data_IF_602816734197
#
_entry.id   IF_602816734197
#
_cell.length_a   1.000
_cell.length_b   1.000
_cell.length_c   1.000
_cell.angle_alpha   90.00
_cell.angle_beta   90.00
_cell.angle_gamma   90.00
#
_symmetry.space_group_name_H-M   'P 1'
#
loop_
_entity.id
_entity.type
_entity.pdbx_description
1 polymer ?
#
# COMPACT_ATOMS: atom_id res chain seq x y z
N UNK A 1 -45.77 3.62 8.92
CA UNK A 1 -45.53 3.09 9.86
C UNK A 1 -44.66 2.58 10.33
N UNK A 2 -43.26 2.93 11.01
CA UNK A 2 -41.91 2.50 11.46
C UNK A 2 -41.89 1.00 12.42
N UNK A 3 -41.27 0.53 11.82
CA UNK A 3 -40.83 -0.78 12.87
C UNK A 3 -39.43 -1.02 12.89
N UNK A 4 -38.76 -0.04 13.67
CA UNK A 4 -37.25 -0.77 13.77
C UNK A 4 -36.82 -2.15 14.57
N UNK A 5 -36.07 -2.83 14.41
CA UNK A 5 -35.16 -3.97 15.24
C UNK A 5 -34.36 -3.40 16.08
N UNK A 6 -34.34 -3.72 17.09
CA UNK A 6 -33.55 -2.78 18.51
C UNK A 6 -32.35 -3.98 18.81
N UNK A 7 -31.37 -3.50 19.14
CA UNK A 7 -30.10 -4.92 19.44
C UNK A 7 -30.31 -5.28 20.78
N UNK A 8 -29.80 -6.11 21.63
CA UNK A 8 -29.83 -6.49 22.59
C UNK A 8 -28.42 -6.01 23.50
N UNK A 9 -28.38 -4.90 23.98
CA UNK A 9 -27.08 -5.26 24.89
C UNK A 9 -26.87 -6.15 26.02
N UNK A 10 -25.86 -6.75 26.14
CA UNK A 10 -25.64 -7.99 27.34
C UNK A 10 -24.12 -6.96 27.98
N UNK A 11 -24.63 -6.65 29.48
CA UNK A 11 -23.87 -6.21 30.48
C UNK A 11 -23.66 -7.94 30.91
N UNK A 12 -22.37 -7.86 31.73
CA UNK A 12 -22.19 -8.70 32.45
C UNK A 12 -20.89 -8.12 33.72
N UNK A 13 -21.28 -8.84 34.83
CA UNK A 13 -21.25 -7.81 36.31
C UNK A 13 -20.05 -7.75 36.77
N UNK A 14 -19.44 -7.12 37.49
CA UNK A 14 -18.52 -7.70 38.72
C UNK A 14 -18.86 -8.26 39.48
N UNK A 15 -17.94 -9.34 40.10
CA UNK A 15 -18.13 -9.89 41.02
C UNK A 15 -16.59 -9.59 41.91
N UNK A 16 -17.10 -8.88 42.92
CA UNK A 16 -16.33 -9.01 44.43
C UNK A 16 -16.29 -9.81 45.01
N UNK A 17 -14.84 -10.95 45.13
CA UNK A 17 -15.05 -11.77 46.78
C UNK A 17 -13.76 -11.73 47.01
N UNK A 18 -14.20 -11.17 48.36
CA UNK A 18 -12.92 -10.56 49.28
C UNK A 18 -12.98 -12.32 50.70
N UNK A 19 -11.79 -13.09 50.84
CA UNK A 19 -11.61 -13.31 51.72
C UNK A 19 -10.20 -13.55 52.54
N UNK A 20 -10.36 -13.54 53.80
CA UNK A 20 -9.06 -13.25 54.79
C UNK A 20 -7.67 -13.78 54.73
N UNK A 21 -6.52 -12.95 55.11
CA UNK A 21 -5.94 -13.52 55.55
C UNK A 21 -5.73 -14.76 56.99
N UNK A 22 -5.00 -15.87 56.30
CA UNK A 22 -3.62 -16.45 57.44
C UNK A 22 -2.77 -16.58 56.59
N UNK A 23 -1.69 -16.26 57.94
CA UNK A 23 -0.19 -16.18 57.62
C UNK A 23 0.44 -17.51 57.74
N UNK A 24 1.75 -17.65 56.86
CA UNK A 24 2.59 -18.89 56.99
C UNK A 24 4.11 -17.88 56.52
N UNK A 25 4.90 -17.46 57.88
CA UNK A 25 6.44 -16.93 57.43
C UNK A 25 7.05 -18.41 57.28
N UNK A 26 7.62 -18.33 55.58
CA UNK A 26 8.44 -19.43 55.13
C UNK A 26 9.93 -18.57 54.78
N UNK A 27 10.67 -18.49 56.06
CA UNK A 27 11.87 -17.81 55.23
C UNK A 27 12.54 -19.21 54.36
N UNK A 28 12.32 -18.66 52.83
CA UNK A 28 13.07 -19.07 51.68
C UNK A 28 14.10 -18.42 50.65
N UNK A 29 14.79 -18.93 50.84
CA UNK A 29 16.44 -17.88 49.93
C UNK A 29 16.00 -17.36 48.67
N UNK A 30 15.97 -15.98 48.94
CA UNK A 30 15.26 -15.70 47.47
C UNK A 30 16.35 -15.55 46.45
N UNK A 31 16.28 -16.31 45.48
CA UNK A 31 17.10 -16.49 44.40
C UNK A 31 17.18 -15.04 43.44
N UNK A 32 17.70 -14.35 43.34
CA UNK A 32 17.31 -13.55 42.32
C UNK A 32 16.77 -13.35 40.95
N UNK A 33 15.90 -12.92 41.02
CA UNK A 33 14.82 -13.82 39.72
C UNK A 33 15.39 -12.05 38.68
N UNK A 34 16.34 -12.81 37.54
CA UNK A 34 16.79 -11.90 36.71
C UNK A 34 15.42 -11.21 36.01
N UNK A 35 15.55 -9.68 35.87
CA UNK A 35 14.74 -9.24 34.94
C UNK A 35 14.28 -9.84 33.73
N UNK A 36 12.72 -10.71 33.38
CA UNK A 36 12.58 -11.10 32.09
C UNK A 36 12.22 -9.65 31.06
N UNK A 37 13.77 -9.80 30.26
CA UNK A 37 13.68 -8.79 29.60
C UNK A 37 12.59 -9.08 28.37
N UNK A 38 11.50 -8.52 28.40
CA UNK A 38 10.58 -8.53 27.19
C UNK A 38 10.98 -7.37 26.23
N UNK A 39 12.42 -7.33 25.95
CA UNK A 39 13.09 -6.73 24.48
C UNK A 39 12.21 -8.01 22.96
N UNK A 40 11.40 -7.45 22.33
CA UNK A 40 11.05 -8.05 20.93
C UNK A 40 12.58 -8.18 20.65
N UNK A 41 12.84 -9.12 20.25
CA UNK A 41 14.68 -9.21 19.89
C UNK A 41 14.23 -8.50 18.42
N UNK A 42 14.40 -7.73 18.15
CA UNK A 42 14.84 -7.18 16.63
C UNK A 42 15.13 -8.20 15.51
N UNK A 43 14.41 -8.54 14.60
CA UNK A 43 14.92 -9.50 13.67
C UNK A 43 16.41 -9.17 13.25
N UNK A 44 17.53 -10.36 13.50
CA UNK A 44 19.21 -10.29 12.75
C UNK A 44 18.89 -9.95 11.09
N UNK A 45 19.71 -9.07 11.02
CA UNK A 45 19.71 -8.13 9.70
C UNK A 45 19.92 -9.08 8.27
N UNK A 46 20.62 -10.32 8.54
CA UNK A 46 20.44 -11.48 7.30
C UNK A 46 19.05 -11.52 7.43
N UNK A 47 18.04 -12.31 8.55
CA UNK A 47 16.97 -12.66 8.53
C UNK A 47 15.95 -12.01 8.35
N UNK A 48 16.11 -10.20 8.29
CA UNK A 48 15.15 -9.19 8.08
C UNK A 48 15.54 -9.12 6.33
N UNK A 49 16.87 -9.01 5.58
CA UNK A 49 16.46 -8.86 4.04
C UNK A 49 16.40 -10.18 3.45
N UNK A 50 16.58 -11.69 3.84
CA UNK A 50 15.80 -12.53 3.80
C UNK A 50 13.78 -12.84 3.50
N UNK A 51 13.81 -11.88 4.69
CA UNK A 51 12.29 -11.58 4.74
C UNK A 51 11.50 -10.75 3.60
N UNK A 52 12.44 -9.88 3.49
CA UNK A 52 11.76 -9.18 3.17
C UNK A 52 11.71 -9.55 1.14
N UNK A 53 12.93 -10.09 1.26
CA UNK A 53 12.87 -10.61 -0.51
C UNK A 53 11.58 -11.96 -0.51
N UNK A 54 11.46 -12.69 0.42
CA UNK A 54 10.11 -13.14 0.28
C UNK A 54 8.93 -11.97 -0.22
N UNK A 55 8.65 -11.19 1.10
CA UNK A 55 7.72 -10.51 0.77
C UNK A 55 7.75 -9.61 -0.47
N UNK A 56 8.64 -9.27 -1.21
CA UNK A 56 8.50 -8.53 -2.24
C UNK A 56 7.85 -9.44 -3.38
N UNK A 57 8.51 -10.54 -3.61
CA UNK A 57 7.69 -12.18 -4.07
C UNK A 57 6.63 -12.28 -4.21
N UNK A 58 6.19 -11.94 -3.11
CA UNK A 58 5.16 -12.47 -2.61
C UNK A 58 3.70 -11.31 -2.83
N UNK A 59 4.00 -10.08 -3.08
CA UNK A 59 3.20 -8.95 -3.14
C UNK A 59 2.90 -9.05 -4.86
N UNK A 60 4.19 -9.56 -5.86
CA UNK A 60 4.14 -9.40 -7.49
C UNK A 60 3.37 -10.50 -7.51
N UNK A 61 3.80 -11.66 -7.07
CA UNK A 61 2.61 -13.21 -7.51
C UNK A 61 1.66 -12.77 -7.33
N UNK A 62 1.03 -12.12 -6.18
CA UNK A 62 -0.17 -11.98 -5.65
C UNK A 62 -0.93 -10.99 -6.48
N UNK A 63 -0.09 -9.90 -6.80
CA UNK A 63 -0.80 -8.72 -8.21
C UNK A 63 -0.92 -9.40 -9.52
N UNK A 64 -0.08 -10.58 -9.60
CA UNK A 64 -0.16 -10.97 -10.77
C UNK A 64 -1.68 -11.61 -10.86
N UNK A 65 -1.42 -12.62 -9.65
CA UNK A 65 -3.10 -13.71 -9.46
C UNK A 65 -4.25 -13.03 -8.92
N UNK A 66 -4.15 -12.09 -8.40
CA UNK A 66 -5.35 -11.73 -8.11
C UNK A 66 -5.74 -11.85 -6.66
N UNK A 67 -4.44 -12.53 -5.69
CA UNK A 67 -4.97 -13.14 -4.50
C UNK A 67 -4.88 -12.23 -3.09
N UNK A 68 -5.55 -12.00 -2.41
CA UNK A 68 -6.07 -11.40 -1.65
C UNK A 68 -5.37 -11.72 -0.32
N UNK A 69 -5.25 -13.21 -0.47
CA UNK A 69 -4.67 -14.30 1.09
C UNK A 69 -3.23 -14.19 0.93
N UNK A 70 -2.63 -13.72 -0.31
CA UNK A 70 -1.43 -13.53 -0.43
C UNK A 70 -0.94 -12.25 -0.06
N UNK A 71 -1.46 -11.56 -0.34
CA UNK A 71 -1.35 -10.29 0.16
C UNK A 71 -1.21 -10.02 1.53
N UNK A 72 -2.24 -10.38 2.44
CA UNK A 72 -2.54 -10.07 3.46
C UNK A 72 -0.83 -11.35 4.44
N UNK A 73 -0.86 -12.05 3.52
CA UNK A 73 0.22 -12.94 3.96
C UNK A 73 1.66 -12.49 3.88
N UNK A 74 1.69 -11.51 2.96
CA UNK A 74 3.04 -10.69 2.78
C UNK A 74 2.64 -9.20 3.72
N UNK A 75 1.98 -8.35 3.94
CA UNK A 75 1.88 -8.12 5.04
C UNK A 75 2.23 -8.31 6.30
N UNK A 76 1.51 -9.60 6.94
CA UNK A 76 2.00 -10.01 8.51
C UNK A 76 3.54 -10.48 8.29
N UNK A 77 4.11 -10.81 6.99
CA UNK A 77 5.44 -11.07 7.02
C UNK A 77 6.58 -9.70 7.09
N UNK A 78 5.77 -8.46 6.42
CA UNK A 78 6.53 -7.40 6.32
C UNK A 78 6.60 -6.49 7.81
N UNK A 79 5.22 -6.51 8.75
CA UNK A 79 5.21 -6.43 9.48
C UNK A 79 6.09 -7.17 10.53
N UNK A 80 7.20 -8.29 10.36
CA UNK A 80 7.65 -9.10 11.45
C UNK A 80 9.00 -8.09 11.41
N UNK A 81 9.07 -7.63 10.31
CA UNK A 81 10.77 -6.64 10.49
C UNK A 81 10.73 -5.51 10.40
N UNK A 82 9.69 -4.69 11.20
CA UNK A 82 9.68 -3.43 11.27
C UNK A 82 10.41 -2.79 12.28
N UNK A 83 10.86 -3.43 13.28
CA UNK A 83 11.51 -3.24 14.39
C UNK A 83 13.34 -3.24 14.35
N UNK A 84 13.40 -3.90 13.11
CA UNK A 84 15.04 -4.30 12.88
C UNK A 84 15.64 -2.95 12.09
N UNK A 85 16.42 -3.31 11.44
CA UNK A 85 17.28 -2.43 10.35
C UNK A 85 16.99 -2.00 9.47
N UNK A 86 16.07 -3.24 8.78
CA UNK A 86 15.12 -2.68 7.59
C UNK A 86 14.04 -1.91 7.89
N UNK A 87 13.91 -1.42 9.21
CA UNK A 87 12.27 -1.03 9.42
C UNK A 87 11.41 -0.01 8.44
N UNK A 88 11.73 0.98 7.94
CA UNK A 88 11.27 1.95 6.69
C UNK A 88 10.65 0.90 5.78
N UNK A 89 11.65 -0.26 5.00
CA UNK A 89 11.32 -0.95 3.85
C UNK A 89 10.29 -1.88 4.50
N UNK A 90 10.63 -2.60 5.59
CA UNK A 90 9.53 -3.12 5.53
C UNK A 90 8.00 -2.82 6.34
N UNK A 91 8.39 -1.35 6.76
CA UNK A 91 6.95 -0.64 6.82
C UNK A 91 6.26 -0.23 5.51
N UNK A 92 7.40 0.32 5.05
CA UNK A 92 6.65 0.70 2.76
C UNK A 92 6.12 -0.83 2.23
N UNK A 93 6.76 -1.78 2.96
CA UNK A 93 6.32 -3.02 2.16
C UNK A 93 4.87 -3.90 2.74
N UNK A 94 4.68 -2.98 4.41
CA UNK A 94 3.69 -3.70 4.75
C UNK A 94 2.38 -2.55 4.22
N UNK A 95 2.58 -1.60 3.67
CA UNK A 95 1.62 -0.75 3.17
C UNK A 95 1.99 -0.58 1.64
N UNK A 96 2.82 -1.63 1.03
CA UNK A 96 2.47 -1.67 -0.54
C UNK A 96 1.20 -2.81 -0.74
N UNK A 97 1.44 -4.20 0.16
CA UNK A 97 0.51 -4.75 0.60
C UNK A 97 -1.13 -4.32 0.49
N UNK A 98 -1.21 -3.51 1.55
CA UNK A 98 -2.09 -2.75 1.99
C UNK A 98 -2.71 -1.91 0.67
N UNK A 99 -2.11 -1.14 0.19
CA UNK A 99 -2.69 -0.63 -0.93
C UNK A 99 -3.28 -1.36 -2.13
N UNK A 100 -2.30 -2.67 -2.58
CA UNK A 100 -2.78 -3.63 -3.29
C UNK A 100 -4.02 -4.37 -2.86
N UNK A 101 -4.50 -4.96 -1.45
CA UNK A 101 -5.78 -4.97 -1.24
C UNK A 101 -6.73 -3.89 -1.57
N UNK A 102 -6.62 -3.21 -0.97
CA UNK A 102 -7.36 -1.76 -1.19
C UNK A 102 -8.12 -2.01 -2.62
N UNK A 103 -6.62 -2.25 -3.70
CA UNK A 103 -7.37 -1.83 -5.13
C UNK A 103 -7.86 -3.29 -5.57
N UNK A 104 -8.21 -3.92 -4.87
CA UNK A 104 -9.05 -5.78 -5.42
C UNK A 104 -10.01 -5.80 -4.21
N UNK A 105 -10.74 -5.27 -3.36
CA UNK A 105 -11.52 -5.07 -2.78
C UNK A 105 -12.80 -4.54 -3.15
N UNK A 106 -14.24 -5.32 -3.21
CA UNK A 106 -14.97 -5.06 -4.10
C UNK A 106 -14.89 -3.85 -3.77
N UNK A 107 -15.79 -2.73 -5.01
CA UNK A 107 -15.99 -1.25 -4.61
C UNK A 107 -17.89 -1.17 -3.42
N UNK A 108 -17.85 -1.94 -3.33
CA UNK A 108 -19.31 -1.77 -2.52
C UNK A 108 -18.61 -2.27 -0.60
N UNK A 109 -17.44 -2.60 -0.56
CA UNK A 109 -16.74 -2.65 0.75
C UNK A 109 -16.30 -1.42 1.21
N UNK A 110 -16.57 -0.72 0.90
CA UNK A 110 -16.18 0.84 1.07
C UNK A 110 -15.00 0.40 2.66
N UNK A 111 -16.18 0.12 3.59
CA UNK A 111 -15.74 0.41 5.03
C UNK A 111 -14.34 0.05 5.43
N UNK A 112 -14.23 -1.31 4.35
CA UNK A 112 -13.18 -2.29 4.55
C UNK A 112 -11.60 -1.83 3.94
N UNK A 113 -12.12 -1.40 2.83
CA UNK A 113 -11.47 -0.50 1.72
C UNK A 113 -10.46 0.85 2.90
N UNK A 114 -11.25 1.64 3.55
CA UNK A 114 -10.74 2.75 4.34
C UNK A 114 -9.82 2.26 5.34
N UNK A 115 -10.49 1.05 6.12
CA UNK A 115 -9.72 0.25 7.04
C UNK A 115 -7.83 0.29 6.63
N UNK A 116 -8.39 -0.49 5.56
CA UNK A 116 -7.13 -0.96 4.70
C UNK A 116 -5.72 0.28 4.59
N UNK A 117 -6.45 0.92 3.97
CA UNK A 117 -5.74 2.57 3.04
C UNK A 117 -5.53 3.39 5.03
N UNK A 118 -6.21 3.72 5.96
CA UNK A 118 -5.58 4.09 7.31
C UNK A 118 -4.39 3.06 7.72
N UNK A 119 -4.37 1.51 7.27
CA UNK A 119 -3.53 1.05 7.86
C UNK A 119 -2.10 1.56 7.70
N UNK A 120 -2.48 1.34 5.77
CA UNK A 120 -1.25 1.64 5.21
C UNK A 120 -0.37 2.97 5.22
N UNK A 121 -1.74 4.04 5.29
CA UNK A 121 -1.18 5.61 5.84
C UNK A 121 0.03 5.45 6.83
N UNK A 122 -0.71 4.86 8.11
CA UNK A 122 0.66 4.13 9.76
C UNK A 122 1.57 3.94 9.38
N UNK A 123 1.12 2.82 8.96
CA UNK A 123 3.09 2.17 8.15
C UNK A 123 3.54 3.03 7.07
N UNK A 124 3.11 4.14 6.74
CA UNK A 124 3.74 5.04 5.63
C UNK A 124 4.23 6.24 5.97
N UNK A 125 3.61 6.78 7.37
CA UNK A 125 4.25 7.66 7.98
C UNK A 125 5.42 7.05 8.88
N UNK A 126 5.01 5.95 9.78
CA UNK A 126 6.31 5.39 10.04
C UNK A 126 7.48 4.86 9.07
N UNK A 127 7.42 4.72 8.05
CA UNK A 127 8.32 4.71 6.76
C UNK A 127 9.29 6.32 6.47
N UNK A 128 8.59 6.83 6.56
CA UNK A 128 9.03 8.12 6.07
C UNK A 128 9.41 9.18 7.65
N UNK A 129 9.14 8.79 8.56
CA UNK A 129 9.94 9.40 10.08
C UNK A 129 11.17 8.48 10.23
N UNK A 130 10.86 7.02 9.72
CA UNK A 130 12.70 6.41 9.94
C UNK A 130 13.74 7.07 8.95
N UNK A 131 13.16 7.16 7.90
CA UNK A 131 13.57 7.14 6.41
C UNK A 131 12.99 8.63 5.80
N UNK A 132 13.28 9.45 6.24
CA UNK A 132 12.85 10.95 5.78
C UNK A 132 12.99 10.82 3.83
N UNK A 133 14.28 10.31 3.29
CA UNK A 133 14.37 10.39 1.89
C UNK A 133 13.93 9.40 0.96
N UNK A 134 13.38 8.83 1.79
CA UNK A 134 12.81 7.78 0.95
C UNK A 134 11.49 7.68 0.28
N UNK A 135 11.75 8.46 -1.03
CA UNK A 135 10.85 8.64 -2.52
C UNK A 135 9.74 8.14 -2.57
N UNK A 136 10.02 6.63 -2.67
CA UNK A 136 8.92 5.63 -2.65
C UNK A 136 8.04 5.54 -1.09
N UNK A 137 8.08 5.59 -0.38
CA UNK A 137 7.47 6.30 0.34
C UNK A 137 5.98 6.96 0.85
N UNK A 138 6.81 8.07 0.39
CA UNK A 138 6.15 9.41 0.25
C UNK A 138 5.22 9.33 -1.09
N UNK A 139 5.69 8.81 -2.08
CA UNK A 139 4.36 8.97 -3.33
C UNK A 139 3.45 7.95 -2.67
N UNK A 140 3.88 6.75 -1.75
CA UNK A 140 2.72 5.96 -1.93
C UNK A 140 1.79 6.73 -1.41
N UNK A 141 2.40 7.14 0.15
CA UNK A 141 0.89 8.14 1.38
C UNK A 141 0.49 8.92 0.51
N UNK A 142 0.93 10.17 -0.44
CA UNK A 142 -0.04 10.43 -1.47
C UNK A 142 -0.87 9.91 -2.29
N UNK A 143 -0.65 8.57 -3.01
CA UNK A 143 -1.69 8.08 -3.07
C UNK A 143 -2.62 7.78 -2.29
N UNK A 144 -2.42 6.77 -0.94
CA UNK A 144 -2.98 6.64 0.27
C UNK A 144 -4.22 7.56 0.73
N UNK A 145 -3.79 9.07 0.88
CA UNK A 145 -4.35 9.95 0.71
C UNK A 145 -5.41 10.30 -0.31
N UNK A 146 -5.12 10.07 -1.47
CA UNK A 146 -5.67 10.31 -2.93
C UNK A 146 -7.29 9.19 -2.57
N UNK A 147 -6.43 7.74 -2.19
CA UNK A 147 -7.88 6.88 -2.21
C UNK A 147 -9.10 6.85 -0.83
N UNK A 148 -8.86 7.80 -0.21
CA UNK A 148 -9.32 7.87 1.38
C UNK A 148 -10.26 9.42 0.74
N UNK A 149 -9.66 10.19 -0.16
CA UNK A 149 -10.29 11.26 -0.44
C UNK A 149 -11.30 10.37 -1.74
N UNK A 150 -11.27 9.81 -2.84
CA UNK A 150 -11.70 9.14 -3.70
C UNK A 150 -12.95 8.14 -2.74
N UNK A 151 -12.76 7.59 -1.80
CA UNK A 151 -13.87 6.95 -1.18
C UNK A 151 -15.18 7.71 -0.40
N UNK A 152 -14.07 9.33 0.14
CA UNK A 152 -14.55 9.79 0.83
C UNK A 152 -14.22 11.12 0.70
N UNK A 153 -15.38 12.31 -0.24
CA UNK A 153 -14.79 13.69 -0.65
C UNK A 153 -14.55 14.53 0.18
N UNK A 154 -15.59 14.54 1.69
CA UNK A 154 -15.59 15.19 2.23
C UNK A 154 -13.84 15.08 3.28
N UNK A 155 -13.32 14.59 3.20
CA UNK A 155 -12.13 14.64 3.89
C UNK A 155 -10.82 15.36 2.80
N UNK A 156 -11.53 15.94 1.81
CA UNK A 156 -10.55 16.46 0.68
C UNK A 156 -9.59 17.74 1.31
N UNK A 157 -10.60 18.42 2.10
CA UNK A 157 -9.90 19.41 2.79
C UNK A 157 -8.46 19.38 3.85
N UNK A 158 -9.08 18.45 4.39
CA UNK A 158 -7.99 17.35 5.46
C UNK A 158 -6.74 16.90 4.99
N UNK A 159 -6.92 16.17 3.87
CA UNK A 159 -6.02 15.03 3.29
C UNK A 159 -5.31 15.81 2.17
N UNK A 160 -6.23 16.36 1.41
CA UNK A 160 -5.41 17.32 -0.07
C UNK A 160 -4.11 17.78 0.03
N UNK A 161 -3.79 18.93 1.33
CA UNK A 161 -2.94 19.79 1.48
C UNK A 161 -1.44 17.90 1.96
N UNK A 162 -2.35 17.30 2.56
CA UNK A 162 -0.74 16.30 2.99
C UNK A 162 -0.59 15.43 1.73
N UNK A 163 -1.67 15.33 0.74
CA UNK A 163 -1.30 14.26 -0.20
C UNK A 163 -0.60 14.78 -1.04
N UNK A 164 -0.46 16.69 -1.03
CA UNK A 164 0.49 17.69 -2.03
C UNK A 164 1.63 17.63 -1.47
N UNK A 165 1.68 17.51 0.45
CA UNK A 165 3.34 17.58 0.49
C UNK A 165 3.86 16.33 0.48
N UNK A 166 3.35 15.16 0.52
CA UNK A 166 4.04 14.10 0.35
C UNK A 166 4.48 13.68 -0.88
N UNK A 167 3.67 14.40 -2.12
CA UNK A 167 4.01 14.16 -3.42
C UNK A 167 5.28 15.04 -3.84
N UNK A 168 5.65 16.48 -2.85
CA UNK A 168 6.22 17.10 -3.46
C UNK A 168 7.94 16.70 -2.65
N UNK A 169 7.41 16.05 -1.28
CA UNK A 169 8.74 15.20 -0.59
C UNK A 169 9.61 13.97 -1.82
N UNK A 170 8.11 13.55 -2.44
CA UNK A 170 8.65 12.08 -2.89
C UNK A 170 9.29 12.60 -4.18
N UNK A 171 9.16 13.63 -5.14
CA UNK A 171 9.73 14.35 -6.15
C UNK A 171 11.05 15.12 -5.69
N UNK A 172 11.21 15.67 -4.44
CA UNK A 172 12.08 15.75 -4.30
C UNK A 172 13.30 15.31 -3.97
N UNK A 173 12.93 13.53 -3.25
CA UNK A 173 13.76 12.82 -3.27
C UNK A 173 13.74 11.81 -4.03
N UNK A 174 13.00 11.99 -5.03
CA UNK A 174 13.33 10.68 -6.28
C UNK A 174 12.92 11.38 -7.48
N UNK A 175 13.42 12.13 -8.24
CA UNK A 175 12.46 12.62 -9.33
C UNK A 175 13.15 12.00 -10.43
N UNK A 176 13.95 10.99 -10.35
CA UNK A 176 14.22 9.58 -11.50
C UNK A 176 13.73 8.42 -11.03
N UNK A 177 12.67 8.11 -10.03
CA UNK A 177 12.53 7.49 -9.35
C UNK A 177 10.88 7.14 -9.88
N UNK A 178 10.49 5.96 -10.84
CA UNK A 178 9.45 5.80 -12.06
C UNK A 178 7.81 5.68 -11.12
N UNK A 179 8.14 5.38 -9.54
CA UNK A 179 6.81 5.06 -9.00
C UNK A 179 6.48 6.31 -8.52
N UNK A 180 7.07 7.26 -8.27
CA UNK A 180 6.63 9.07 -7.88
C UNK A 180 5.63 9.47 -9.26
N UNK A 181 6.24 9.38 -10.39
CA UNK A 181 5.93 9.74 -11.50
C UNK A 181 4.39 9.16 -11.89
N UNK A 182 4.41 7.23 -11.66
CA UNK A 182 3.47 6.94 -11.70
C UNK A 182 1.91 7.33 -10.62
N UNK A 183 2.35 7.39 -9.11
CA UNK A 183 1.86 7.63 -8.00
C UNK A 183 1.07 9.07 -8.40
N UNK A 184 2.08 9.88 -8.99
CA UNK A 184 1.69 11.33 -9.38
C UNK A 184 0.54 11.45 -10.83
N UNK A 185 0.96 10.44 -11.59
CA UNK A 185 -0.32 10.77 -12.82
C UNK A 185 -1.61 10.02 -12.01
N UNK A 186 -1.72 9.14 -11.61
CA UNK A 186 -3.25 8.61 -11.01
C UNK A 186 -3.56 9.71 -9.83
N UNK A 187 -2.99 10.54 -9.69
CA UNK A 187 -3.27 11.91 -8.98
C UNK A 187 -4.34 12.81 -10.27
N UNK A 188 -3.36 13.20 -11.19
CA UNK A 188 -3.92 13.67 -12.51
C UNK A 188 -5.16 13.64 -12.89
N UNK A 189 -4.87 12.15 -13.10
CA UNK A 189 -5.86 10.95 -13.74
C UNK A 189 -7.24 10.94 -12.94
N UNK A 190 -7.30 10.63 -11.62
CA UNK A 190 -8.62 10.56 -10.74
C UNK A 190 -8.48 11.88 -10.63
N UNK A 191 -8.06 12.76 -10.76
CA UNK A 191 -8.88 14.45 -9.89
C UNK A 191 -9.51 14.95 -10.88
N UNK A 192 -10.74 15.20 -10.32
CA UNK A 192 -12.06 16.10 -11.29
C UNK A 192 -11.08 17.48 -11.88
N UNK A 193 -11.69 17.41 -12.92
CA UNK A 193 -10.84 19.07 -14.10
C UNK A 193 -11.38 19.88 -13.05
N UNK A 194 -12.39 20.25 -12.17
CA UNK A 194 -12.43 21.61 -12.09
C UNK A 194 -11.51 21.78 -10.35
N UNK A 195 -10.88 20.53 -10.15
CA UNK A 195 -9.89 20.69 -9.10
C UNK A 195 -8.05 20.43 -9.54
N UNK A 196 -8.51 20.77 -10.71
CA UNK A 196 -6.95 20.54 -11.43
C UNK A 196 -6.57 19.36 -12.11
N UNK A 197 -7.14 18.10 -11.86
CA UNK A 197 -7.05 17.30 -12.85
C UNK A 197 -7.02 17.11 -14.42
N UNK A 198 -6.14 16.25 -14.85
CA UNK A 198 -5.62 16.35 -16.17
C UNK A 198 -5.23 14.79 -16.41
N UNK A 199 -5.99 14.29 -17.76
CA UNK A 199 -5.57 12.88 -18.22
C UNK A 199 -4.58 12.94 -19.05
N UNK A 200 -4.60 13.92 -19.85
CA UNK A 200 -3.04 13.89 -20.77
C UNK A 200 -1.59 14.29 -20.49
N UNK A 201 -2.09 15.61 -19.03
CA UNK A 201 -0.61 15.06 -18.60
C UNK A 201 -0.26 14.15 -17.21
N UNK A 202 -1.39 13.34 -16.92
CA UNK A 202 -1.69 11.68 -16.28
C UNK A 202 -1.11 11.25 -17.41
N UNK A 203 -1.12 11.22 -18.36
CA UNK A 203 -0.74 10.42 -19.74
C UNK A 203 0.94 10.69 -19.85
N UNK A 204 0.92 11.67 -19.99
CA UNK A 204 3.09 12.21 -19.89
C UNK A 204 3.50 11.76 -18.80
N UNK A 205 3.07 12.41 -17.63
CA UNK A 205 3.68 11.17 -16.60
C UNK A 205 3.55 10.30 -16.36
N UNK A 206 2.87 9.09 -17.20
CA UNK A 206 2.82 7.57 -16.86
C UNK A 206 3.70 7.42 -17.79
N UNK A 207 3.81 7.78 -18.98
CA UNK A 207 5.03 7.38 -20.44
C UNK A 207 6.25 8.16 -19.51
N UNK A 208 6.78 8.99 -18.68
CA UNK A 208 7.65 9.60 -18.24
C UNK A 208 8.35 8.36 -16.97
N UNK A 209 7.17 7.96 -16.56
CA UNK A 209 7.23 6.53 -15.23
C UNK A 209 7.78 5.32 -16.10
N UNK A 210 7.22 5.10 -17.29
CA UNK A 210 7.76 3.79 -18.27
C UNK A 210 9.21 4.38 -18.48
N UNK A 211 9.33 5.61 -18.96
CA UNK A 211 11.18 5.31 -19.78
C UNK A 211 12.04 5.28 -18.31
N UNK A 212 11.46 5.69 -17.34
CA UNK A 212 12.23 6.25 -16.34
C UNK A 212 12.51 4.44 -15.72
N UNK A 213 11.52 3.67 -15.98
CA UNK A 213 11.97 2.38 -15.02
C UNK A 213 12.63 1.03 -16.53
N UNK A 214 12.55 1.79 -17.61
CA UNK A 214 13.32 1.07 -18.67
C UNK A 214 15.14 1.35 -18.09
N UNK A 215 15.22 2.51 -17.56
CA UNK A 215 16.51 3.32 -17.37
C UNK A 215 17.43 2.55 -16.24
N UNK A 216 16.88 1.39 -15.34
CA UNK A 216 17.57 0.86 -14.27
C UNK A 216 16.70 0.70 -13.29
N UNK A 217 17.15 -0.70 -12.54
CA UNK A 217 16.82 -1.18 -11.41
C UNK A 217 17.50 -0.78 -9.99
N UNK A 218 17.33 -0.38 -9.22
CA UNK A 218 17.58 0.21 -7.95
C UNK A 218 19.17 -0.70 -7.35
N UNK A 219 19.88 -0.43 -6.56
CA UNK A 219 21.36 -1.00 -6.88
C UNK A 219 20.92 -1.98 -5.78
N UNK A 220 20.58 -1.82 -4.39
CA UNK A 220 19.74 -2.66 -3.39
C UNK A 220 17.95 -3.50 -4.01
N UNK A 221 18.36 -4.89 -4.20
CA UNK A 221 17.81 -5.51 -4.72
C UNK A 221 16.32 -5.89 -3.92
N UNK A 222 16.36 -5.05 -2.56
CA UNK A 222 15.34 -5.22 -1.63
C UNK A 222 14.42 -3.97 -2.42
N UNK A 223 14.91 -2.81 -2.18
CA UNK A 223 14.47 -1.51 -2.84
C UNK A 223 13.25 -2.08 -3.56
N UNK A 224 11.84 -1.29 -4.10
CA UNK A 224 10.65 -0.77 -4.74
C UNK A 224 11.47 -1.65 -6.40
N UNK A 225 10.42 -2.46 -7.05
CA UNK A 225 11.60 -2.93 -8.49
C UNK A 225 9.99 -2.94 -9.04
N UNK A 226 8.27 -2.33 -8.18
CA UNK A 226 7.23 -2.65 -9.43
C UNK A 226 7.19 -1.56 -10.07
N UNK A 227 6.06 -1.05 -10.81
CA UNK A 227 5.54 -0.02 -11.75
C UNK A 227 5.99 -0.07 -13.16
N UNK A 228 6.68 -0.71 -13.64
CA UNK A 228 7.50 -1.19 -15.02
C UNK A 228 5.94 -1.02 -15.90
N UNK A 229 5.75 -2.69 -15.76
CA UNK A 229 4.48 -3.36 -16.42
C UNK A 229 3.37 -2.06 -16.27
N UNK A 230 3.47 -1.78 -14.50
CA UNK A 230 2.17 -1.21 -14.64
C UNK A 230 1.70 0.66 -15.31
N UNK A 231 2.93 1.22 -15.35
CA UNK A 231 3.45 2.47 -16.27
C UNK A 231 2.86 2.40 -17.84
N UNK A 232 2.93 1.06 -18.15
CA UNK A 232 2.67 0.93 -19.82
C UNK A 232 0.98 0.35 -19.48
N UNK A 233 1.05 -0.05 -18.67
CA UNK A 233 -0.68 0.01 -17.94
C UNK A 233 -1.28 1.23 -18.19
N UNK A 234 -1.14 2.35 -17.67
CA UNK A 234 -1.66 3.35 -17.23
C UNK A 234 -1.57 4.32 -18.27
N UNK A 235 -0.59 4.40 -19.27
CA UNK A 235 -0.82 4.51 -20.78
C UNK A 235 -1.62 3.88 -21.22
N UNK A 236 -1.77 2.55 -21.27
CA UNK A 236 -2.93 2.53 -22.29
C UNK A 236 -4.11 2.49 -21.47
N UNK A 237 -4.84 2.58 -20.38
CA UNK A 237 -5.57 3.05 -19.83
C UNK A 237 -6.01 4.69 -20.31
N UNK A 238 -5.05 5.44 -19.96
CA UNK A 238 -5.01 7.27 -20.61
C UNK A 238 -5.37 7.34 -21.90
N UNK A 239 -4.99 6.08 -23.03
CA UNK A 239 -5.20 6.43 -23.92
C UNK A 239 -6.61 5.97 -24.78
N UNK A 240 -6.57 4.47 -23.94
CA UNK A 240 -8.63 4.01 -24.24
C UNK A 240 -9.15 4.90 -23.72
N UNK A 241 -9.14 5.55 -22.13
CA UNK A 241 -10.33 6.55 -22.27
C UNK A 241 -10.45 7.97 -22.97
N UNK A 242 -9.23 8.40 -23.85
CA UNK A 242 -9.05 9.15 -24.78
C UNK A 242 -9.65 8.90 -25.94
N UNK A 243 -9.97 6.98 -25.71
CA UNK A 243 -10.87 6.83 -27.47
C UNK A 243 -9.45 6.47 -28.09
N UNK A 244 -8.28 6.66 -27.65
CA UNK A 244 -7.06 5.90 -28.59
C UNK A 244 -6.94 4.86 -28.55
N UNK A 245 -7.65 4.13 -29.23
CA UNK A 245 -7.78 2.52 -29.06
C UNK A 245 -6.30 1.61 -29.13
N UNK A 246 -5.55 2.12 -30.65
CA UNK A 246 -4.50 1.46 -30.87
C UNK A 246 -2.89 2.24 -30.17
N UNK A 247 -2.96 3.00 -29.64
CA UNK A 247 -2.19 3.36 -28.85
C UNK A 247 -2.38 2.29 -27.79
N UNK A 248 -4.08 2.25 -27.30
CA UNK A 248 -4.13 2.03 -26.08
C UNK A 248 -3.56 -0.01 -26.01
N UNK A 249 -3.66 -0.34 -26.99
CA UNK A 249 -3.41 -1.97 -27.87
C UNK A 249 -2.05 -2.02 -27.50
N UNK A 250 -0.77 -1.04 -27.95
CA UNK A 250 0.36 -0.60 -27.76
C UNK A 250 1.02 -0.60 -26.34
N UNK A 251 0.62 -0.22 -25.58
CA UNK A 251 1.29 0.12 -24.48
C UNK A 251 0.22 -0.89 -23.36
N UNK A 252 -0.71 -1.64 -23.39
CA UNK A 252 -1.21 -3.60 -22.84
C UNK A 252 -0.03 -4.16 -23.51
N UNK A 253 0.04 -4.41 -24.84
CA UNK A 253 1.00 -5.05 -24.77
C UNK A 253 2.57 -5.22 -24.38
N UNK A 254 3.29 -4.11 -24.50
CA UNK A 254 4.05 -3.71 -23.70
C UNK A 254 3.99 -4.04 -22.33
N UNK A 255 3.24 -3.94 -21.60
CA UNK A 255 2.66 -4.15 -19.94
C UNK A 255 3.05 -5.79 -19.97
N UNK A 256 2.57 -6.59 -20.97
CA UNK A 256 2.42 -7.67 -21.33
C UNK A 256 3.79 -8.68 -21.61
N UNK A 257 4.91 -7.57 -22.28
CA UNK A 257 5.91 -8.29 -22.50
C UNK A 257 7.10 -7.88 -21.07
N UNK A 258 6.66 -7.22 -20.43
CA UNK A 258 7.24 -7.02 -19.45
C UNK A 258 6.81 -8.09 -18.12
N UNK A 259 5.73 -8.29 -17.94
CA UNK A 259 4.86 -8.96 -17.16
C UNK A 259 4.15 -10.13 -17.65
N UNK A 260 4.13 -11.24 -18.36
CA UNK A 260 3.16 -12.05 -19.01
C UNK A 260 2.01 -12.35 -18.05
N UNK A 261 2.36 -12.22 -17.12
CA UNK A 261 1.35 -12.79 -15.56
C UNK A 261 0.81 -11.89 -15.23
N UNK A 262 0.71 -10.58 -15.76
CA UNK A 262 -0.18 -9.47 -15.32
C UNK A 262 -1.43 -9.50 -15.71
N UNK A 263 -2.11 -9.85 -14.41
CA UNK A 263 -3.64 -10.06 -14.47
C UNK A 263 -4.57 -9.30 -14.60
N UNK A 264 -4.47 -8.39 -14.40
CA UNK A 264 -5.20 -6.41 -14.17
C UNK A 264 -5.30 -6.18 -16.20
N UNK A 265 -4.06 -6.57 -16.73
CA UNK A 265 -4.00 -5.97 -18.60
C UNK A 265 -4.35 -7.74 -19.23
N UNK A 266 -4.54 -8.86 -18.79
CA UNK A 266 -4.76 -9.69 -19.34
C UNK A 266 -6.27 -9.91 -19.01
N UNK A 267 -6.72 -9.92 -18.03
CA UNK A 267 -7.77 -10.34 -17.56
C UNK A 267 -9.26 -9.15 -17.66
N UNK A 268 -8.71 -8.05 -17.84
CA UNK A 268 -9.50 -6.90 -17.66
C UNK A 268 -9.27 -5.58 -18.60
N UNK A 269 -8.10 -5.21 -18.76
CA UNK A 269 -7.72 -4.07 -19.13
C UNK A 269 -8.28 -4.80 -21.28
N UNK A 270 -7.04 -5.55 -21.29
CA UNK A 270 -7.63 -6.12 -22.83
C UNK A 270 -9.06 -6.30 -23.15
N UNK A 271 -9.87 -7.25 -22.61
CA UNK A 271 -10.87 -7.81 -22.99
C UNK A 271 -12.17 -6.04 -23.17
N UNK A 272 -11.48 -5.26 -21.92
CA UNK A 272 -12.47 -3.89 -22.05
C UNK A 272 -12.13 -3.57 -23.38
N UNK A 273 -10.68 -3.31 -23.88
CA UNK A 273 -9.73 -2.09 -25.28
C UNK A 273 -11.07 -2.78 -26.40
N UNK A 274 -11.43 -4.39 -26.16
CA UNK A 274 -11.98 -5.23 -27.44
C UNK A 274 -13.05 -5.06 -27.49
N UNK A 275 -13.97 -4.68 -26.17
CA UNK A 275 -15.10 -4.45 -26.22
C UNK A 275 -15.50 -3.45 -26.47
N UNK A 276 -15.25 -1.75 -26.30
CA UNK A 276 -14.79 -0.49 -26.96
C UNK A 276 -14.41 -0.28 -28.00
N UNK A 277 -13.67 -1.09 -28.43
CA UNK A 277 -13.18 -0.75 -30.06
C UNK A 277 -13.93 -1.71 -31.03
N UNK A 278 -14.41 -2.62 -30.62
CA UNK A 278 -15.26 -3.46 -31.71
C UNK A 278 -16.90 -2.98 -32.05
#
# INVERSE_FOLDING_TARGET
>A
MLSTPTLPRKTFAFLLGGVLLVGLVACGSSTPMAPASSASSALEPAAADSLLRQVKTQIREATNKGSLDSLKQARAWAKQATGGNRAALAHYYAALADYRMSNRLPEEDEARRERVIEDAIGHLKRATEINGTMADAWALLSGCYGQMMGMNPMQAMSLGPKSDEAMEKAKEHGPNNPRVWLIDGTSDFYTPGMFGGDKEKALTKFEKAARLAEQGSPDDPLMPGWGHAEAHAWVGVAHMEAERYDPARTAFEAALDLNPDYGWVRSVLLPRLEQQAG
#
